data_IF_428948229002
#
_entry.id   IF_428948229002
#
_cell.length_a   1.000
_cell.length_b   1.000
_cell.length_c   1.000
_cell.angle_alpha   90.00
_cell.angle_beta   90.00
_cell.angle_gamma   90.00
#
_symmetry.space_group_name_H-M   'P 1'
#
loop_
_entity.id
_entity.type
_entity.pdbx_description
1 polymer ?
#
# COMPACT_ATOMS: atom_id res chain seq x y z
N UNK A 1 -7.47 19.52 -6.77
CA UNK A 1 -6.20 19.65 -6.62
C UNK A 1 -6.04 19.47 -8.15
N UNK A 2 -5.16 20.30 -8.41
CA UNK A 2 -4.17 20.87 -9.56
C UNK A 2 -3.04 19.73 -10.19
N UNK A 3 -2.64 18.88 -9.07
CA UNK A 3 -1.29 18.17 -9.08
C UNK A 3 -1.95 16.39 -8.93
N UNK A 4 -2.55 15.15 -9.75
CA UNK A 4 -2.87 14.04 -9.64
C UNK A 4 -2.26 13.79 -8.39
N UNK A 5 -3.06 12.91 -7.50
CA UNK A 5 -3.15 12.40 -6.48
C UNK A 5 -1.70 11.34 -6.25
N UNK A 6 -1.26 10.52 -7.29
CA UNK A 6 -0.05 9.79 -7.32
C UNK A 6 0.70 10.57 -6.60
N UNK A 7 1.12 12.00 -7.45
CA UNK A 7 2.39 12.90 -7.35
C UNK A 7 2.22 13.92 -5.84
N UNK A 8 0.98 13.43 -5.29
CA UNK A 8 1.42 14.50 -3.96
C UNK A 8 2.38 14.31 -2.95
N UNK A 9 3.00 14.81 -2.52
CA UNK A 9 4.01 14.76 -1.68
C UNK A 9 3.51 14.18 -0.22
N UNK A 10 4.30 13.09 0.76
CA UNK A 10 3.65 12.90 1.61
C UNK A 10 4.62 12.27 2.56
N UNK A 11 5.31 13.08 3.69
CA UNK A 11 6.35 13.23 4.11
C UNK A 11 7.55 12.88 4.21
N UNK A 12 8.09 13.28 2.60
CA UNK A 12 9.75 13.22 1.79
C UNK A 12 9.40 11.90 1.11
N UNK A 13 8.38 11.69 0.80
CA UNK A 13 7.79 10.35 -0.34
C UNK A 13 7.08 10.91 -0.76
N UNK A 14 5.60 10.18 -2.56
CA UNK A 14 4.66 10.55 -2.60
C UNK A 14 3.49 9.55 -2.31
N UNK A 15 2.52 9.77 -2.50
CA UNK A 15 1.31 8.86 -2.17
C UNK A 15 1.78 7.63 -2.90
N UNK A 16 1.23 7.56 -4.41
CA UNK A 16 1.93 6.39 -4.81
C UNK A 16 3.34 5.49 -4.62
N UNK A 17 4.56 6.24 -4.50
CA UNK A 17 5.91 5.31 -3.98
C UNK A 17 5.42 5.01 -2.46
N UNK A 18 4.30 5.68 -1.83
CA UNK A 18 4.04 5.03 0.12
C UNK A 18 3.29 3.48 -0.26
N UNK A 19 2.12 4.12 -1.15
CA UNK A 19 0.97 2.95 -1.02
C UNK A 19 2.36 1.40 -1.99
N UNK A 20 2.74 2.07 -2.86
CA UNK A 20 4.10 0.78 -3.63
C UNK A 20 4.50 -0.08 -2.43
N UNK A 21 5.26 1.01 -1.81
CA UNK A 21 6.17 0.41 -0.56
C UNK A 21 5.66 -0.77 0.54
N UNK A 22 4.49 -0.01 1.08
CA UNK A 22 3.54 -0.37 1.66
C UNK A 22 3.10 -2.17 1.41
N UNK A 23 2.30 -1.71 0.42
CA UNK A 23 1.45 -3.16 -0.32
C UNK A 23 2.50 -3.86 -0.64
N UNK A 24 3.88 -3.60 -1.30
CA UNK A 24 4.84 -4.98 -1.48
C UNK A 24 5.72 -5.52 -0.55
N UNK A 25 5.41 -4.79 0.71
CA UNK A 25 5.85 -5.46 1.99
C UNK A 25 4.56 -6.56 2.56
N UNK A 26 3.37 -6.17 2.44
CA UNK A 26 2.77 -7.14 2.97
C UNK A 26 2.49 -8.24 1.77
N UNK A 27 2.85 -8.25 0.94
CA UNK A 27 2.37 -9.59 -0.53
C UNK A 27 3.80 -10.14 -0.97
N UNK A 28 4.23 -11.37 -1.16
CA UNK A 28 5.14 -12.18 -1.89
C UNK A 28 5.18 -12.26 -3.32
N UNK A 29 4.53 -11.79 -4.28
CA UNK A 29 3.74 -11.33 -5.34
C UNK A 29 4.00 -10.22 -5.97
N UNK A 30 3.98 -9.99 -7.28
CA UNK A 30 4.35 -8.79 -8.48
C UNK A 30 3.63 -7.62 -7.69
N UNK A 31 4.23 -6.23 -7.47
CA UNK A 31 3.08 -5.41 -7.32
C UNK A 31 3.19 -4.68 -8.76
N UNK A 32 1.72 -3.95 -9.42
CA UNK A 32 1.29 -3.81 -10.56
C UNK A 32 0.51 -2.40 -9.77
N UNK A 33 1.38 -0.81 -10.57
CA UNK A 33 1.05 0.31 -10.87
C UNK A 33 -0.21 0.29 -11.45
N UNK A 34 -1.16 0.65 -11.85
CA UNK A 34 -2.27 1.12 -13.23
C UNK A 34 -2.40 2.44 -13.03
N UNK A 35 -2.09 3.43 -13.77
CA UNK A 35 -2.36 4.19 -14.46
C UNK A 35 -3.57 5.11 -15.44
N UNK A 36 -3.71 6.07 -15.57
CA UNK A 36 -4.27 6.79 -16.92
C UNK A 36 -3.07 6.94 -18.49
N UNK A 37 -3.77 6.19 -19.16
CA UNK A 37 -2.85 6.70 -20.32
C UNK A 37 -2.00 8.14 -20.62
N UNK A 38 -0.53 7.73 -20.59
CA UNK A 38 0.35 8.99 -20.73
C UNK A 38 0.07 9.91 -19.64
N UNK A 39 -0.79 9.15 -18.50
CA UNK A 39 -0.19 9.70 -16.74
C UNK A 39 1.50 9.66 -16.55
N UNK A 40 1.89 10.82 -16.09
CA UNK A 40 3.51 10.69 -15.73
C UNK A 40 3.43 9.84 -14.69
N UNK A 41 3.90 9.34 -13.94
CA UNK A 41 4.32 8.95 -12.57
C UNK A 41 5.53 9.11 -11.75
N UNK A 42 5.67 9.67 -10.17
CA UNK A 42 6.79 9.98 -9.48
C UNK A 42 7.57 8.51 -9.95
N UNK A 43 8.71 8.87 -9.66
CA UNK A 43 9.77 7.26 -9.88
C UNK A 43 8.79 6.58 -8.70
N UNK A 44 9.11 4.64 -9.34
CA UNK A 44 8.75 4.01 -8.76
C UNK A 44 10.10 2.57 -8.47
N UNK A 45 10.22 1.91 -7.88
CA UNK A 45 11.33 0.68 -7.87
C UNK A 45 11.12 0.48 -9.02
N UNK A 46 12.32 -0.43 -9.09
CA UNK A 46 12.13 -0.96 -10.53
C UNK A 46 11.71 -2.26 -10.43
N UNK A 47 11.43 -3.34 -9.26
CA UNK A 47 10.52 -4.10 -9.02
C UNK A 47 8.76 -3.85 -9.17
N UNK A 48 8.40 -2.86 -9.84
CA UNK A 48 6.92 -2.35 -9.73
C UNK A 48 6.58 -2.38 -11.39
N UNK A 49 5.60 -3.34 -11.92
CA UNK A 49 5.28 -3.13 -12.90
C UNK A 49 4.46 -2.04 -13.31
N UNK A 50 4.30 -1.64 -14.23
CA UNK A 50 3.18 -0.59 -14.12
C UNK A 50 2.68 -0.54 -15.75
N UNK A 51 1.10 -0.70 -15.56
CA UNK A 51 -0.15 -0.87 -16.70
C UNK A 51 -0.49 0.45 -16.92
N UNK A 52 -1.12 0.35 -18.06
CA UNK A 52 -2.15 1.49 -18.52
C UNK A 52 -3.67 1.29 -18.20
N UNK A 53 -4.43 1.66 -18.08
CA UNK A 53 -5.98 1.59 -17.55
C UNK A 53 -6.70 1.58 -19.15
N UNK A 54 -7.18 0.60 -19.44
CA UNK A 54 -7.84 0.70 -20.76
C UNK A 54 -8.62 2.19 -21.40
N UNK A 55 -9.21 2.58 -20.63
CA UNK A 55 -10.31 3.49 -21.01
C UNK A 55 -10.23 4.27 -19.68
N UNK A 56 -9.89 5.71 -20.24
CA UNK A 56 -9.43 6.78 -19.09
C UNK A 56 -11.00 7.01 -18.67
N UNK A 57 -11.33 7.72 -17.39
CA UNK A 57 -12.62 7.94 -16.79
C UNK A 57 -14.20 6.96 -16.38
N UNK A 58 -13.66 6.27 -16.60
CA UNK A 58 -14.43 4.82 -16.62
C UNK A 58 -14.90 4.33 -15.02
N UNK A 59 -14.24 4.96 -14.01
CA UNK A 59 -13.96 4.45 -12.71
C UNK A 59 -13.28 2.91 -12.52
N UNK A 60 -12.95 2.96 -11.50
CA UNK A 60 -11.49 2.20 -11.14
C UNK A 60 -12.49 0.32 -11.03
N UNK A 61 -12.90 0.08 -11.55
CA UNK A 61 -13.43 -1.93 -12.41
C UNK A 61 -12.57 -1.32 -13.97
N UNK A 62 -11.67 -0.79 -14.74
CA UNK A 62 -10.94 -0.36 -15.48
C UNK A 62 -9.32 -0.99 -15.04
N UNK A 63 -9.17 -0.01 -13.93
CA UNK A 63 -8.05 -0.33 -13.31
C UNK A 63 -7.69 -1.39 -12.40
N UNK A 64 -9.20 -1.93 -12.28
CA UNK A 64 -8.79 -3.62 -11.39
C UNK A 64 -8.44 -4.49 -12.38
N UNK A 65 -9.42 -4.49 -13.61
CA UNK A 65 -9.30 -5.04 -14.76
C UNK A 65 -7.82 -5.28 -15.21
N UNK A 66 -7.23 -3.92 -15.47
CA UNK A 66 -5.75 -3.95 -16.16
C UNK A 66 -4.68 -4.55 -15.24
N UNK A 67 -4.74 -4.33 -14.04
CA UNK A 67 -4.15 -4.70 -13.02
C UNK A 67 -3.93 -6.81 -13.12
N UNK A 68 -5.33 -7.04 -13.16
CA UNK A 68 -5.67 -8.23 -13.01
C UNK A 68 -5.49 -9.06 -13.97
N UNK A 69 -5.09 -8.37 -14.90
CA UNK A 69 -4.57 -8.97 -15.87
C UNK A 69 -2.91 -9.24 -16.22
N UNK A 70 -2.50 -8.33 -16.10
CA UNK A 70 -0.82 -7.66 -15.46
C UNK A 70 -0.87 -8.88 -14.56
N UNK A 71 -0.99 -9.00 -13.19
CA UNK A 71 -0.96 -10.72 -12.74
C UNK A 71 -1.03 -11.77 -13.45
N UNK A 72 -2.27 -11.78 -13.91
CA UNK A 72 -2.38 -13.05 -14.51
C UNK A 72 -2.29 -14.43 -13.45
N UNK A 73 -1.61 -15.33 -14.21
CA UNK A 73 -1.46 -16.77 -13.07
C UNK A 73 -0.48 -16.74 -12.13
N UNK A 74 0.43 -15.92 -11.95
CA UNK A 74 1.52 -15.08 -11.29
C UNK A 74 1.10 -14.90 -9.37
N UNK A 75 -0.23 -15.46 -9.43
CA UNK A 75 -0.82 -14.98 -7.82
C UNK A 75 -2.46 -15.58 -8.12
N UNK A 76 -2.88 -15.75 -7.10
CA UNK A 76 -4.34 -16.37 -7.15
C UNK A 76 -5.04 -15.51 -6.42
N UNK A 77 -4.38 -14.48 -5.79
CA UNK A 77 -5.12 -13.35 -5.01
C UNK A 77 -4.47 -11.78 -5.23
N UNK A 78 -5.25 -11.17 -5.63
CA UNK A 78 -4.64 -9.94 -5.53
C UNK A 78 -5.51 -9.18 -4.27
N UNK A 79 -4.40 -8.39 -3.96
CA UNK A 79 -4.85 -7.18 -2.76
C UNK A 79 -4.89 -5.97 -3.61
N UNK A 80 -5.88 -5.40 -3.81
CA UNK A 80 -6.71 -3.63 -4.72
C UNK A 80 -6.41 -2.73 -3.38
N UNK A 81 -5.68 -1.54 -3.96
CA UNK A 81 -5.23 -0.30 -2.94
C UNK A 81 -5.96 0.90 -3.96
N UNK A 82 -6.11 1.70 -3.37
CA UNK A 82 -6.35 3.17 -3.70
C UNK A 82 -5.65 3.91 -3.61
N UNK A 83 -4.57 4.87 -3.96
CA UNK A 83 -3.36 5.34 -4.37
C UNK A 83 -3.98 6.90 -2.99
N UNK A 84 -4.80 7.00 -2.72
CA UNK A 84 -5.36 8.24 -1.55
C UNK A 84 -5.68 7.65 -0.17
N UNK A 85 -4.78 6.51 0.10
CA UNK A 85 -4.87 6.11 1.48
C UNK A 85 -3.55 6.10 2.32
N UNK A 86 -2.97 6.73 2.54
CA UNK A 86 -1.73 7.47 2.89
C UNK A 86 -1.25 6.42 4.50
N UNK A 87 -2.33 6.60 4.86
CA UNK A 87 -2.39 5.70 6.36
C UNK A 87 -2.57 4.31 6.84
N UNK A 88 -2.63 3.59 5.22
CA UNK A 88 -2.16 2.08 4.83
C UNK A 88 -1.22 1.60 5.70
N UNK A 89 -1.79 0.68 6.36
CA UNK A 89 -0.51 -0.58 7.17
C UNK A 89 -0.19 -1.83 6.63
N UNK A 90 0.59 -2.27 6.88
CA UNK A 90 0.98 -3.58 6.07
C UNK A 90 0.18 -4.52 7.26
N UNK A 91 0.23 -4.40 8.41
CA UNK A 91 -0.95 -5.64 8.84
C UNK A 91 -2.05 -5.73 8.47
N UNK A 92 -2.82 -4.33 8.10
CA UNK A 92 -4.31 -4.66 7.81
C UNK A 92 -4.25 -5.29 6.49
N UNK A 93 -3.42 -5.01 5.55
CA UNK A 93 -3.38 -5.56 4.08
C UNK A 93 -3.13 -7.19 3.64
N UNK A 94 -2.22 -7.54 4.76
CA UNK A 94 -2.39 -8.87 5.14
C UNK A 94 -3.76 -9.80 6.13
N UNK A 95 -4.00 -8.64 6.97
CA UNK A 95 -5.51 -9.36 7.47
C UNK A 95 -6.77 -9.66 6.24
N UNK A 96 -6.47 -8.52 5.81
CA UNK A 96 -7.60 -9.02 4.74
C UNK A 96 -7.51 -10.14 3.67
N UNK A 97 -6.02 -9.79 3.88
CA UNK A 97 -6.06 -11.77 2.23
C UNK A 97 -6.54 -12.54 3.56
N UNK A 98 -6.04 -12.91 4.36
CA UNK A 98 -5.79 -13.64 5.33
C UNK A 98 -7.60 -13.92 5.37
N UNK A 99 -8.59 -13.23 5.59
CA UNK A 99 -9.96 -13.25 5.86
C UNK A 99 -10.60 -13.58 4.07
N UNK A 100 -9.44 -13.77 2.68
CA UNK A 100 -10.29 -13.90 2.12
C UNK A 100 -10.40 -15.76 1.89
N UNK A 101 -11.44 -16.11 2.88
CA UNK A 101 -12.06 -17.65 2.51
C UNK A 101 -11.74 -18.65 1.28
N UNK A 102 -12.35 -19.93 1.22
CA UNK A 102 -11.89 -21.07 -0.24
C UNK A 102 -13.21 -20.57 -0.55
N UNK A 103 -14.62 -20.42 -0.11
CA UNK A 103 -15.96 -20.19 -0.71
C UNK A 103 -16.04 -18.41 -1.14
N UNK A 104 -15.02 -17.31 -0.81
CA UNK A 104 -15.35 -16.18 -1.56
C UNK A 104 -14.71 -16.09 -2.70
N UNK A 105 -15.00 -15.00 -3.35
CA UNK A 105 -14.15 -14.66 -4.90
C UNK A 105 -13.68 -13.01 -4.03
N UNK A 106 -14.73 -12.42 -3.46
CA UNK A 106 -13.40 -11.12 -2.29
C UNK A 106 -13.80 -10.84 -1.02
N UNK A 107 -12.97 -10.34 -0.71
CA UNK A 107 -13.17 -10.43 0.95
C UNK A 107 -13.00 -8.99 1.26
N UNK A 108 -14.13 -7.96 1.52
CA UNK A 108 -14.54 -7.19 1.41
C UNK A 108 -14.57 -6.08 2.52
N UNK A 109 -13.42 -5.45 2.98
CA UNK A 109 -14.07 -4.62 4.19
C UNK A 109 -15.05 -3.55 4.17
N UNK A 110 -15.33 -3.39 5.21
CA UNK A 110 -16.87 -2.52 5.95
C UNK A 110 -15.84 -2.09 6.94
N UNK A 111 -16.13 -0.56 6.76
CA UNK A 111 -15.49 0.25 7.83
C UNK A 111 -16.27 1.58 7.70
N UNK A 112 -16.71 2.14 8.76
CA UNK A 112 -17.08 3.84 8.87
C UNK A 112 -18.15 3.94 8.06
N UNK A 113 -19.55 2.77 8.44
CA UNK A 113 -20.23 2.54 7.33
C UNK A 113 -20.31 2.32 6.13
N UNK A 114 -19.17 2.57 5.32
CA UNK A 114 -19.36 2.24 4.04
C UNK A 114 -18.25 0.85 3.36
N UNK A 115 -18.43 0.28 2.37
CA UNK A 115 -18.11 -0.56 1.93
C UNK A 115 -16.18 -0.10 1.10
N UNK A 116 -15.33 -0.88 1.16
CA UNK A 116 -14.10 -0.56 0.58
C UNK A 116 -13.12 -1.86 0.08
N UNK A 117 -14.30 -0.92 -1.52
CA UNK A 117 -13.59 -1.81 -2.47
C UNK A 117 -12.28 -1.75 -3.18
N UNK A 118 -11.49 -0.76 -2.47
CA UNK A 118 -10.33 -0.03 -3.14
C UNK A 118 -9.12 -0.38 -1.59
N UNK A 119 -9.53 -1.50 -0.75
CA UNK A 119 -8.97 -1.68 0.16
C UNK A 119 -9.34 -3.47 0.19
N UNK A 120 -9.55 -4.10 -0.60
CA UNK A 120 -10.31 -5.17 -0.80
C UNK A 120 -9.31 -6.45 -1.44
N UNK A 121 -9.48 -7.98 -0.82
CA UNK A 121 -8.66 -8.35 -1.40
C UNK A 121 -9.48 -9.31 -2.15
N UNK A 122 -9.29 -9.79 -3.65
CA UNK A 122 -9.79 -9.98 -5.06
C UNK A 122 -8.97 -11.39 -5.41
N UNK A 123 -9.73 -12.56 -5.73
CA UNK A 123 -9.15 -13.72 -6.86
C UNK A 123 -8.88 -13.16 -7.98
N UNK A 124 -8.18 -14.04 -8.45
CA UNK A 124 -7.74 -13.28 -9.89
C UNK A 124 -8.38 -14.26 -11.29
N UNK A 125 -9.66 -15.33 -10.44
CA UNK A 125 -10.63 -15.38 -11.47
C UNK A 125 -11.75 -14.24 -11.51
N UNK A 126 -11.32 -13.57 -10.61
CA UNK A 126 -12.70 -12.22 -10.99
C UNK A 126 -12.32 -11.34 -12.53
N UNK A 127 -11.18 -11.71 -12.51
CA UNK A 127 -10.73 -10.76 -13.75
C UNK A 127 -11.95 -11.48 -15.24
N UNK A 128 -12.06 -12.41 -15.38
CA UNK A 128 -13.63 -13.07 -16.40
C UNK A 128 -14.62 -12.42 -16.14
N UNK A 129 -15.13 -12.38 -14.91
CA UNK A 129 -16.92 -11.79 -14.66
C UNK A 129 -16.34 -10.23 -14.67
N UNK A 130 -15.35 -9.47 -14.24
CA UNK A 130 -15.51 -8.33 -15.10
C UNK A 130 -14.67 -8.10 -16.46
N UNK A 131 -14.23 -8.81 -16.98
CA UNK A 131 -14.32 -8.43 -18.80
C UNK A 131 -15.69 -8.47 -18.92
N UNK A 132 -16.24 -9.14 -18.54
CA UNK A 132 -17.80 -9.30 -19.34
C UNK A 132 -18.45 -8.23 -19.02
N UNK A 133 -18.61 -7.61 -17.49
CA UNK A 133 -19.14 -6.47 -17.12
C UNK A 133 -18.66 -4.96 -18.33
N UNK A 134 -17.37 -5.31 -18.02
CA UNK A 134 -16.94 -4.20 -19.06
C UNK A 134 -17.04 -3.83 -20.37
N UNK A 135 -17.59 -5.10 -20.87
CA UNK A 135 -17.59 -4.89 -22.44
C UNK A 135 -19.32 -5.08 -22.59
N UNK A 136 -19.82 -5.35 -21.38
CA UNK A 136 -21.34 -4.59 -21.53
C UNK A 136 -21.80 -3.30 -21.39
N UNK A 137 -20.90 -2.71 -21.08
CA UNK A 137 -20.57 -0.98 -21.24
C UNK A 137 -21.46 -0.63 -19.86
N UNK A 138 -21.64 0.57 -20.42
CA UNK A 138 -22.32 1.95 -19.31
C UNK A 138 -21.28 2.21 -18.25
N UNK A 139 -21.78 3.28 -17.48
CA UNK A 139 -21.03 3.86 -15.73
C UNK A 139 -21.09 2.78 -15.04
N UNK A 140 -20.12 2.03 -15.02
CA UNK A 140 -20.18 0.80 -14.07
C UNK A 140 -19.52 1.05 -12.79
N UNK A 141 -19.68 1.06 -11.51
CA UNK A 141 -19.05 1.09 -10.39
C UNK A 141 -18.92 -0.12 -9.84
N UNK A 142 -18.04 -0.43 -8.60
CA UNK A 142 -17.49 -1.28 -8.17
C UNK A 142 -18.36 -2.25 -7.78
N UNK A 143 -19.50 -2.28 -7.04
CA UNK A 143 -21.34 -2.53 -7.00
C UNK A 143 -21.77 -3.39 -7.97
N UNK A 144 -21.43 -2.91 -9.08
CA UNK A 144 -21.63 -3.94 -10.07
C UNK A 144 -21.30 -5.20 -10.60
N UNK A 145 -19.52 -5.22 -10.21
CA UNK A 145 -18.41 -6.29 -10.22
C UNK A 145 -19.15 -7.14 -8.39
N UNK A 146 -19.38 -6.48 -7.56
CA UNK A 146 -19.86 -6.94 -6.09
C UNK A 146 -20.74 -8.08 -6.60
N UNK A 147 -22.03 -7.70 -7.12
CA UNK A 147 -23.15 -8.24 -7.56
C UNK A 147 -22.74 -9.52 -7.81
N UNK A 148 -21.54 -9.72 -8.97
CA UNK A 148 -21.71 -10.77 -9.50
C UNK A 148 -20.43 -11.93 -9.19
N UNK A 149 -19.77 -11.70 -8.01
CA UNK A 149 -18.85 -12.54 -6.76
C UNK A 149 -19.59 -12.81 -5.47
N UNK A 150 -19.13 -13.26 -5.06
CA UNK A 150 -19.61 -14.32 -3.56
C UNK A 150 -18.06 -13.60 -2.97
N UNK A 151 -19.07 -12.76 -2.32
CA UNK A 151 -18.55 -12.00 -1.24
C UNK A 151 -18.27 -11.93 0.14
N UNK A 152 -17.04 -12.30 1.03
CA UNK A 152 -17.31 -11.98 1.88
C UNK A 152 -17.18 -10.62 2.94
N UNK A 153 -17.66 -9.97 3.33
CA UNK A 153 -18.25 -8.79 4.05
C UNK A 153 -16.90 -8.70 5.40
N UNK A 154 -16.10 -7.75 5.70
CA UNK A 154 -15.40 -7.97 6.52
C UNK A 154 -15.94 -6.60 7.59
N UNK A 155 -16.49 -7.31 8.77
CA UNK A 155 -16.77 -6.19 9.66
C UNK A 155 -15.32 -5.67 10.69
N UNK A 156 -15.41 -4.48 10.94
CA UNK A 156 -14.66 -3.79 11.96
C UNK A 156 -13.86 -4.90 12.79
N UNK A 157 -14.95 -5.48 13.23
CA UNK A 157 -14.67 -6.50 14.66
C UNK A 157 -13.46 -8.04 14.21
N UNK A 158 -13.96 -8.10 12.69
CA UNK A 158 -13.50 -9.34 12.36
C UNK A 158 -11.90 -8.84 12.10
N UNK A 159 -11.82 -7.40 11.12
CA UNK A 159 -10.23 -6.54 11.36
C UNK A 159 -9.63 -6.89 12.53
N UNK A 160 -9.91 -6.01 13.36
CA UNK A 160 -9.28 -5.94 14.44
C UNK A 160 -9.56 -7.09 15.67
N UNK A 161 -9.83 -8.27 15.45
CA UNK A 161 -9.40 -8.99 16.26
C UNK A 161 -7.88 -10.13 15.41
N UNK A 162 -7.32 -9.41 14.86
CA UNK A 162 -5.90 -9.82 14.71
C UNK A 162 -5.43 -8.87 15.14
N UNK A 163 -4.64 -9.20 16.59
CA UNK A 163 -3.45 -8.62 17.28
C UNK A 163 -2.64 -7.54 16.76
N UNK A 164 -2.06 -7.99 15.80
CA UNK A 164 -0.89 -6.96 14.89
C UNK A 164 -2.22 -5.56 14.89
N UNK A 165 -3.43 -6.01 13.81
CA UNK A 165 -3.84 -4.55 13.58
C UNK A 165 -4.52 -4.11 14.46
N UNK A 166 -4.88 -4.66 15.57
CA UNK A 166 -5.54 -3.58 17.07
C UNK A 166 -4.47 -3.36 17.50
N UNK A 167 -3.23 -3.64 17.64
CA UNK A 167 -1.92 -2.89 17.89
C UNK A 167 -1.42 -1.55 17.07
N UNK A 168 -1.69 -1.74 16.14
CA UNK A 168 -0.98 -0.64 15.08
C UNK A 168 -1.72 0.00 14.47
N UNK A 169 -2.97 -0.06 14.27
CA UNK A 169 -3.97 0.34 13.08
C UNK A 169 -5.66 0.62 13.91
N UNK A 170 -5.65 0.70 15.18
CA UNK A 170 -6.65 0.30 16.15
C UNK A 170 -8.06 1.03 15.46
N UNK A 171 -7.54 2.09 14.92
CA UNK A 171 -8.47 2.84 14.25
C UNK A 171 -8.96 2.56 12.89
N UNK A 172 -8.83 1.53 11.94
CA UNK A 172 -8.58 1.62 10.75
C UNK A 172 -8.43 2.38 10.12
N UNK A 173 -7.27 3.10 10.12
CA UNK A 173 -6.46 4.84 9.41
C UNK A 173 -6.73 4.12 8.06
N UNK A 174 -6.26 2.58 8.18
CA UNK A 174 -5.43 2.33 6.93
C UNK A 174 -7.08 2.30 5.89
N UNK A 175 -8.07 2.91 5.77
CA UNK A 175 -8.98 2.65 5.24
C UNK A 175 -9.57 4.38 5.17
N UNK A 176 -8.43 5.00 5.66
CA UNK A 176 -9.11 6.63 5.31
C UNK A 176 -8.72 7.06 3.50
N UNK A 177 -9.36 7.34 3.16
CA UNK A 177 -9.17 7.92 1.97
C UNK A 177 -9.06 9.11 2.28
N UNK A 178 -8.18 9.90 0.87
CA UNK A 178 -8.07 11.54 1.18
C UNK A 178 -8.56 11.59 -0.55
N UNK A 179 -9.54 12.52 -0.38
CA UNK A 179 -10.69 12.93 -1.36
C UNK A 179 -10.48 14.69 -1.84
N UNK A 180 -10.42 15.57 -0.90
CA UNK A 180 -10.82 17.12 -0.47
C UNK A 180 -9.09 17.11 -0.08
N UNK A 181 -8.43 18.80 -1.01
CA UNK A 181 -7.39 19.10 -0.31
C UNK A 181 -7.06 19.29 1.14
N UNK A 182 -8.24 19.45 2.00
CA UNK A 182 -8.82 19.72 3.26
C UNK A 182 -8.73 18.97 4.41
N UNK A 183 -9.18 17.23 3.87
CA UNK A 183 -8.57 15.98 4.23
C UNK A 183 -6.87 15.83 4.11
N UNK A 184 -6.58 16.09 2.98
CA UNK A 184 -4.91 15.61 2.96
C UNK A 184 -4.27 16.44 3.56
N UNK A 185 -4.42 17.85 3.84
CA UNK A 185 -3.49 19.03 4.60
C UNK A 185 -3.87 18.45 5.89
N UNK A 186 -5.20 18.28 6.60
CA UNK A 186 -5.43 17.34 7.95
C UNK A 186 -4.78 15.98 8.40
N UNK A 187 -4.62 15.38 7.50
CA UNK A 187 -4.29 14.21 7.33
C UNK A 187 -2.46 14.36 7.81
N UNK A 188 -1.71 15.33 6.56
CA UNK A 188 -0.33 15.84 6.97
C UNK A 188 0.56 16.20 8.68
N UNK A 189 -0.95 17.12 8.91
CA UNK A 189 -0.42 17.50 10.05
C UNK A 189 -0.05 16.36 11.07
N UNK A 190 -0.78 15.44 11.19
CA UNK A 190 -0.60 14.10 11.96
C UNK A 190 0.85 13.55 12.12
N UNK A 191 1.69 13.63 13.33
CA UNK A 191 2.62 13.48 13.69
C UNK A 191 2.87 12.02 12.87
N UNK A 192 4.03 12.37 12.20
CA UNK A 192 4.64 11.05 11.92
C UNK A 192 4.70 9.85 12.70
N UNK A 193 4.52 8.46 12.14
CA UNK A 193 4.40 6.98 12.89
C UNK A 193 6.13 6.90 13.81
N UNK A 194 5.92 6.37 14.62
CA UNK A 194 6.53 6.07 15.67
C UNK A 194 7.49 4.97 15.30
N UNK A 195 8.80 4.86 14.99
CA UNK A 195 9.30 3.61 14.79
C UNK A 195 11.11 3.30 15.17
N UNK A 196 11.63 1.91 15.54
CA UNK A 196 12.33 1.88 16.64
C UNK A 196 13.48 1.69 15.23
N UNK A 197 14.80 2.74 15.74
CA UNK A 197 16.00 2.70 15.04
C UNK A 197 17.44 1.59 15.56
N UNK A 198 18.01 1.14 15.29
CA UNK A 198 19.12 0.99 15.59
C UNK A 198 19.80 1.02 15.11
N UNK A 199 21.38 2.26 15.37
CA UNK A 199 22.33 2.65 14.85
C UNK A 199 23.14 1.54 14.02
N UNK A 200 23.49 0.67 14.49
CA UNK A 200 24.09 -0.52 14.24
C UNK A 200 25.96 -0.52 14.57
N UNK A 201 25.82 0.66 15.66
CA UNK A 201 27.10 1.20 16.18
C UNK A 201 27.08 0.57 17.96
N UNK A 202 26.35 -0.34 18.54
CA UNK A 202 25.86 -0.81 19.56
C UNK A 202 25.69 0.19 20.53
N UNK A 203 25.06 1.04 20.26
CA UNK A 203 24.24 1.68 20.63
C UNK A 203 22.79 1.61 21.37
N UNK A 204 22.20 1.54 21.97
CA UNK A 204 20.19 0.98 22.25
C UNK A 204 19.51 1.66 21.57
N UNK A 205 19.10 0.85 20.80
CA UNK A 205 17.76 1.03 19.83
C UNK A 205 17.11 2.60 20.10
N UNK A 206 16.95 3.25 19.35
CA UNK A 206 16.06 4.78 19.69
C UNK A 206 14.78 4.57 19.20
N UNK A 207 13.59 4.97 19.88
CA UNK A 207 12.26 5.52 19.69
C UNK A 207 12.31 7.12 18.25
N UNK A 208 11.98 6.76 17.35
CA UNK A 208 11.81 8.33 16.14
C UNK A 208 10.55 8.34 15.83
N UNK A 209 10.41 9.55 15.70
CA UNK A 209 8.86 10.18 14.52
C UNK A 209 9.69 10.18 13.21
N UNK A 210 9.02 9.50 12.31
CA UNK A 210 9.83 9.34 10.56
C UNK A 210 9.02 8.37 9.89
N UNK A 211 8.52 9.22 8.56
CA UNK A 211 7.63 8.23 7.82
C UNK A 211 8.06 8.20 6.62
N UNK A 212 9.87 8.00 6.64
CA UNK A 212 10.59 7.17 5.41
C UNK A 212 11.85 7.28 6.33
N UNK A 213 12.58 6.07 5.60
CA UNK A 213 14.09 5.66 5.74
C UNK A 213 15.01 7.43 6.05
N UNK A 214 14.47 8.01 5.09
CA UNK A 214 15.79 9.05 4.86
C UNK A 214 15.27 10.17 6.12
N UNK A 215 13.84 10.19 6.72
CA UNK A 215 13.69 10.63 7.68
C UNK A 215 14.38 10.31 9.12
N UNK A 216 14.20 9.18 8.85
CA UNK A 216 14.61 7.94 10.42
C UNK A 216 15.95 8.54 10.17
N UNK A 217 16.82 8.73 9.08
CA UNK A 217 18.27 8.37 9.23
C UNK A 217 18.87 10.08 9.75
N UNK A 218 17.95 10.96 9.37
CA UNK A 218 18.08 12.35 9.75
C UNK A 218 18.06 12.57 11.14
N UNK A 219 16.92 11.50 11.78
CA UNK A 219 16.53 11.81 13.56
C UNK A 219 17.49 11.25 14.13
N UNK A 220 18.32 10.16 13.69
CA UNK A 220 19.54 9.90 14.73
C UNK A 220 20.72 10.13 14.28
N UNK A 221 21.00 11.07 13.15
CA UNK A 221 21.98 12.12 12.36
C UNK A 221 22.94 11.04 11.71
N UNK A 222 22.39 10.00 11.24
CA UNK A 222 23.25 9.73 10.35
C UNK A 222 22.63 9.78 8.69
N UNK A 223 23.77 10.21 7.64
CA UNK A 223 23.90 10.46 7.03
C UNK A 223 23.83 9.19 5.99
N UNK A 224 23.18 9.20 4.74
CA UNK A 224 22.59 8.62 3.87
C UNK A 224 23.74 8.13 2.71
N UNK A 225 24.94 7.97 2.94
CA UNK A 225 25.91 7.90 2.66
C UNK A 225 26.83 6.60 2.31
N UNK A 226 27.76 6.58 1.34
CA UNK A 226 28.23 5.22 1.02
C UNK A 226 28.65 4.05 2.39
N UNK A 227 28.37 3.41 2.00
CA UNK A 227 28.93 1.81 3.29
C UNK A 227 27.82 1.73 4.45
N UNK A 228 26.51 1.88 3.63
CA UNK A 228 25.52 2.01 5.13
C UNK A 228 24.15 1.22 4.27
N UNK A 229 23.71 0.11 4.85
CA UNK A 229 22.75 -0.55 4.38
C UNK A 229 21.76 -0.63 5.92
N UNK A 230 20.81 -0.43 5.10
CA UNK A 230 19.63 -0.22 5.95
C UNK A 230 18.44 -1.54 5.73
N UNK A 231 18.36 -1.83 7.06
CA UNK A 231 17.04 -3.08 6.74
C UNK A 231 15.85 -2.49 7.44
N UNK A 232 14.66 -3.17 7.03
CA UNK A 232 13.15 -3.11 7.53
C UNK A 232 12.60 -3.97 7.82
N UNK A 233 12.54 -4.05 9.65
CA UNK A 233 12.03 -5.47 9.91
C UNK A 233 12.91 -6.66 9.53
N UNK A 234 13.84 -6.62 9.30
CA UNK A 234 15.14 -7.56 9.19
C UNK A 234 15.05 -7.64 7.39
N UNK A 235 14.35 -7.33 6.52
CA UNK A 235 14.55 -6.91 5.07
C UNK A 235 15.12 -6.01 4.61
N UNK A 236 16.55 -5.81 3.85
CA UNK A 236 17.42 -4.89 3.25
C UNK A 236 16.21 -4.44 2.50
N UNK A 237 16.28 -3.14 2.23
CA UNK A 237 15.68 -1.66 1.76
C UNK A 237 16.35 -0.38 1.15
N UNK A 238 15.93 -0.05 0.47
CA UNK A 238 17.18 1.17 -0.43
C UNK A 238 16.45 2.42 -0.63
N UNK A 239 16.78 3.77 -0.65
CA UNK A 239 16.28 4.69 -1.44
C UNK A 239 15.32 5.43 0.03
N UNK A 240 15.94 6.38 0.52
CA UNK A 240 15.27 7.59 1.42
C UNK A 240 14.26 7.65 1.55
N UNK A 241 13.66 7.61 0.53
CA UNK A 241 11.49 8.22 0.20
C UNK A 241 10.64 5.80 1.04
N UNK A 242 11.69 5.39 1.30
CA UNK A 242 11.23 3.90 1.78
C UNK A 242 10.27 4.40 2.62
N UNK A 243 8.75 3.75 2.62
CA UNK A 243 7.66 4.73 3.73
C UNK A 243 7.89 3.62 4.89
N UNK A 244 8.09 4.35 6.23
CA UNK A 244 7.89 3.79 7.01
C UNK A 244 6.55 3.52 8.02
N UNK A 245 6.00 2.83 9.17
CA UNK A 245 4.43 2.89 9.65
C UNK A 245 4.78 2.72 11.27
N UNK A 246 3.71 2.31 11.93
CA UNK A 246 4.23 2.30 12.96
C UNK A 246 4.61 0.80 13.37
N UNK A 247 5.49 1.03 14.15
CA UNK A 247 5.59 -0.47 14.92
C UNK A 247 7.00 -1.37 13.98
N UNK A 248 7.68 -0.01 12.89
CA UNK A 248 8.52 -0.40 12.02
C UNK A 248 9.87 -0.35 12.83
N UNK A 249 10.85 -1.33 12.33
CA UNK A 249 12.27 -1.44 13.01
C UNK A 249 12.90 -1.65 11.93
N UNK A 250 14.19 -0.10 12.04
CA UNK A 250 15.41 -0.17 11.10
C UNK A 250 16.11 -0.30 11.82
N UNK A 251 17.25 -1.13 10.79
CA UNK A 251 18.62 -1.09 11.47
C UNK A 251 19.31 -1.31 10.80
N UNK A 252 20.49 -0.03 10.71
CA UNK A 252 21.49 0.14 9.83
C UNK A 252 23.39 -0.80 9.92
N UNK A 253 23.34 -1.06 9.24
CA UNK A 253 24.96 -1.67 9.30
C UNK A 253 25.86 -1.23 8.26
N UNK A 254 27.29 -1.26 8.89
CA UNK A 254 28.06 -0.71 7.59
C UNK A 254 28.51 -1.99 6.99
N UNK A 255 28.87 -2.02 5.65
CA UNK A 255 29.69 -2.91 4.89
C UNK A 255 30.57 -2.65 5.43
N UNK A 256 31.02 -3.55 6.17
CA UNK A 256 32.43 -4.23 6.05
C UNK A 256 33.29 -4.26 4.93
N UNK A 257 33.96 -3.10 4.35
CA UNK A 257 35.07 -3.42 2.95
C UNK A 257 36.01 -4.92 2.82
N UNK A 258 34.88 -5.37 2.48
CA UNK A 258 35.94 -6.95 2.75
C UNK A 258 37.05 -6.46 1.23
N UNK A 259 38.40 -6.27 2.05
CA UNK A 259 39.00 -5.93 1.08
C UNK A 259 39.39 -7.98 0.84
N UNK A 260 39.29 -7.69 -0.61
CA UNK A 260 39.39 -8.88 -1.79
C UNK A 260 41.51 -8.68 -1.97
#
# INVERSE_FOLDING_TARGET
>A
MGTPKAALEWHGSTLVRRAVGIVGRAVDGPVVVVRAPGQQLPALPASVEVADDAREGRGPLEGIAAGLAVIGDRARVAYVSGVDAPLLHPAFVRRVLALLGPDADVALPRAHGYAQPLAAAYRTTVAAPLRTLLREGGQLGTGALLQRCRVAELDEAMLLADPGVARLDPALDSLVNLNEPGEYEGARRRPAPEVQVDRGDGSEPQAVRAATLGAAASAVFLGLGDGLLATLNGRPVEGAEEPLVAGDVVVWRRVSSIRI
#
